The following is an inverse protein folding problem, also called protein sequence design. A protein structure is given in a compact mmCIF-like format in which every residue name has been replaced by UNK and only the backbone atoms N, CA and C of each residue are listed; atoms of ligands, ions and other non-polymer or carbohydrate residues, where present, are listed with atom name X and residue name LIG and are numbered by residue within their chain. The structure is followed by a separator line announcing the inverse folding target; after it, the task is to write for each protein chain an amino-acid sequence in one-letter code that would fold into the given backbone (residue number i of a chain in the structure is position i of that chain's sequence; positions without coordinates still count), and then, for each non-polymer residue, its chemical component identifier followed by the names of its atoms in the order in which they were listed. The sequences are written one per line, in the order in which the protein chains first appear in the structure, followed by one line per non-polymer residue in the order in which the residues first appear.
data_IF_502984698753
#
_entry.id   IF_502984698753
#
_cell.length_a   1.000
_cell.length_b   1.000
_cell.length_c   1.000
_cell.angle_alpha   90.00
_cell.angle_beta   90.00
_cell.angle_gamma   90.00
#
_symmetry.space_group_name_H-M   'P 1'
#
loop_
_entity.id
_entity.type
_entity.pdbx_description
1 polymer ?
#
# COMPACT_ATOMS: atom_id res chain seq x y z
N UNK A 1 -35.05 -44.21 -4.26
CA UNK A 1 -35.04 -43.36 -5.99
C UNK A 1 -36.72 -43.56 -6.23
N UNK A 2 -37.48 -42.39 -6.15
CA UNK A 2 -38.71 -42.21 -6.80
C UNK A 2 -38.35 -43.05 -8.01
N UNK A 3 -39.70 -43.22 -8.62
CA UNK A 3 -39.61 -43.52 -9.65
C UNK A 3 -40.21 -42.38 -10.96
N UNK A 4 -39.03 -41.86 -11.68
CA UNK A 4 -39.02 -40.73 -12.55
C UNK A 4 -40.52 -41.15 -13.35
N UNK A 5 -41.80 -40.29 -12.97
CA UNK A 5 -43.15 -40.00 -14.02
C UNK A 5 -42.53 -39.29 -15.07
N UNK A 6 -42.71 -40.11 -16.03
CA UNK A 6 -42.40 -39.41 -17.75
C UNK A 6 -43.62 -38.46 -17.84
N UNK A 7 -43.56 -37.48 -18.11
CA UNK A 7 -44.54 -36.26 -18.30
C UNK A 7 -44.70 -36.48 -19.43
N UNK A 8 -45.54 -36.89 -19.74
CA UNK A 8 -46.41 -37.12 -21.49
C UNK A 8 -47.39 -35.79 -22.19
N UNK A 9 -47.56 -35.07 -21.19
CA UNK A 9 -48.84 -34.06 -21.37
C UNK A 9 -49.04 -33.15 -20.49
N UNK A 10 -49.62 -31.99 -20.82
CA UNK A 10 -49.64 -30.57 -19.67
C UNK A 10 -49.88 -31.26 -18.83
N UNK A 11 -50.81 -32.37 -18.72
CA UNK A 11 -51.50 -32.78 -17.81
C UNK A 11 -50.87 -33.06 -16.45
N UNK A 12 -49.65 -33.98 -17.02
CA UNK A 12 -49.00 -34.80 -16.04
C UNK A 12 -48.03 -33.87 -15.22
N UNK A 13 -48.21 -32.26 -15.48
CA UNK A 13 -47.21 -31.31 -15.05
C UNK A 13 -47.88 -31.07 -13.71
N UNK A 14 -46.62 -30.83 -12.55
CA UNK A 14 -47.40 -30.39 -11.59
C UNK A 14 -47.92 -29.30 -11.07
N UNK A 15 -49.05 -28.60 -10.73
CA UNK A 15 -49.44 -27.28 -10.68
C UNK A 15 -48.55 -26.32 -10.26
N UNK A 16 -47.67 -26.96 -9.87
CA UNK A 16 -46.12 -25.62 -9.21
C UNK A 16 -45.03 -26.46 -9.38
N UNK A 17 -44.15 -26.14 -10.06
CA UNK A 17 -42.95 -26.84 -10.05
C UNK A 17 -42.05 -26.38 -9.37
N UNK A 18 -42.44 -27.81 -7.81
CA UNK A 18 -41.28 -27.78 -6.79
C UNK A 18 -40.72 -28.64 -6.68
N UNK A 19 -39.09 -28.17 -6.78
CA UNK A 19 -37.88 -29.03 -6.61
C UNK A 19 -37.30 -29.10 -5.34
N UNK A 20 -37.85 -30.66 -4.77
CA UNK A 20 -37.59 -30.68 -3.23
C UNK A 20 -36.30 -31.77 -3.01
N UNK A 21 -34.98 -31.24 -4.13
CA UNK A 21 -33.55 -31.89 -4.01
C UNK A 21 -32.98 -30.78 -4.28
N UNK A 22 -31.77 -31.22 -4.01
CA UNK A 22 -30.59 -30.04 -3.73
C UNK A 22 -30.25 -30.36 -5.71
N UNK A 23 -29.38 -29.23 -5.78
CA UNK A 23 -28.92 -29.38 -7.04
C UNK A 23 -27.13 -30.16 -6.75
N UNK A 24 -26.77 -30.73 -5.26
CA UNK A 24 -25.13 -31.21 -5.00
C UNK A 24 -25.26 -32.34 -6.12
N UNK A 25 -25.97 -33.11 -6.74
CA UNK A 25 -26.12 -33.97 -7.45
C UNK A 25 -25.66 -33.84 -9.06
N UNK A 26 -25.97 -32.58 -9.48
CA UNK A 26 -25.72 -32.25 -11.06
C UNK A 26 -24.32 -31.71 -10.64
N UNK A 27 -22.96 -32.51 -10.73
CA UNK A 27 -21.18 -31.68 -10.96
C UNK A 27 -21.21 -31.10 -12.52
N UNK A 28 -22.11 -29.90 -12.49
CA UNK A 28 -21.99 -28.89 -13.77
C UNK A 28 -20.41 -28.67 -14.10
N UNK A 29 -19.39 -29.26 -13.45
CA UNK A 29 -18.33 -28.51 -13.26
C UNK A 29 -17.84 -29.12 -14.32
N UNK A 30 -18.11 -30.57 -15.14
CA UNK A 30 -17.36 -30.76 -16.09
C UNK A 30 -17.93 -30.08 -17.05
N UNK A 31 -18.51 -29.00 -17.60
CA UNK A 31 -19.10 -27.87 -18.74
C UNK A 31 -17.68 -27.05 -18.37
N UNK A 32 -17.22 -26.65 -17.77
CA UNK A 32 -16.46 -26.10 -17.38
C UNK A 32 -15.22 -25.58 -19.21
N UNK A 33 -15.06 -24.83 -19.44
CA UNK A 33 -13.54 -24.12 -20.27
C UNK A 33 -12.96 -23.04 -19.65
N UNK A 34 -13.51 -22.47 -18.46
CA UNK A 34 -13.35 -21.25 -17.88
C UNK A 34 -13.30 -21.32 -16.25
N UNK A 35 -11.78 -21.39 -15.52
CA UNK A 35 -12.41 -20.85 -13.99
C UNK A 35 -12.22 -19.67 -13.56
N UNK A 36 -12.98 -19.77 -12.38
CA UNK A 36 -12.92 -18.12 -12.21
C UNK A 36 -12.24 -18.34 -11.29
N UNK A 37 -10.68 -17.29 -10.77
CA UNK A 37 -9.51 -17.09 -9.89
C UNK A 37 -10.04 -15.93 -9.05
N UNK A 38 -9.69 -15.69 -8.16
CA UNK A 38 -9.83 -14.82 -7.62
C UNK A 38 -8.45 -14.09 -7.04
N UNK A 39 -8.18 -12.06 -7.39
CA UNK A 39 -6.96 -12.43 -7.11
C UNK A 39 -7.06 -10.30 -7.14
N UNK A 40 -6.23 -9.88 -5.75
CA UNK A 40 -6.18 -8.64 -5.04
C UNK A 40 -5.56 -8.11 -6.68
N UNK A 41 -6.10 -7.08 -7.03
CA UNK A 41 -6.02 -6.45 -8.03
C UNK A 41 -5.27 -4.52 -7.05
N UNK A 42 -4.17 -3.90 -7.88
CA UNK A 42 -3.62 -2.51 -7.57
C UNK A 42 -4.55 -1.82 -8.01
N UNK A 43 -4.95 -0.75 -7.00
CA UNK A 43 -6.09 0.31 -7.25
C UNK A 43 -5.29 1.55 -7.55
N UNK A 44 -6.27 2.05 -8.67
CA UNK A 44 -5.43 2.98 -9.24
C UNK A 44 -5.38 4.02 -8.52
N UNK A 45 -5.85 4.42 -7.14
CA UNK A 45 -4.92 5.64 -6.47
C UNK A 45 -3.61 4.42 -5.78
N UNK A 46 -3.41 3.45 -5.31
CA UNK A 46 -2.19 3.07 -4.73
C UNK A 46 -1.35 3.23 -5.91
N UNK A 47 -1.73 2.52 -7.15
CA UNK A 47 -0.46 2.39 -8.20
C UNK A 47 -0.01 3.95 -8.61
N UNK A 48 -0.92 4.99 -8.23
CA UNK A 48 -0.71 6.78 -8.54
C UNK A 48 0.03 6.92 -7.43
N UNK A 49 0.27 6.29 -6.31
CA UNK A 49 0.93 7.00 -4.96
C UNK A 49 2.88 6.35 -4.92
N UNK A 50 3.47 7.70 -5.26
CA UNK A 50 4.50 7.18 -5.04
C UNK A 50 5.29 6.30 -3.72
N UNK A 51 4.60 6.66 -2.80
CA UNK A 51 4.80 5.63 -1.42
C UNK A 51 4.43 4.43 -1.29
N UNK A 52 3.33 4.03 -2.40
CA UNK A 52 2.69 2.93 -2.86
C UNK A 52 1.95 2.25 -1.79
N UNK A 53 1.11 3.12 -1.06
CA UNK A 53 0.49 3.36 -0.07
C UNK A 53 -1.06 2.27 -0.29
N UNK A 54 -1.08 1.72 0.87
CA UNK A 54 -2.18 0.66 0.40
C UNK A 54 -3.79 1.26 0.69
N UNK A 55 -4.30 2.03 0.01
CA UNK A 55 -5.04 3.27 0.39
C UNK A 55 -6.60 2.40 0.31
N UNK A 56 -6.96 1.70 -0.15
CA UNK A 56 -8.50 0.84 0.14
C UNK A 56 -8.36 -0.03 1.30
N UNK A 57 -6.95 -0.61 1.85
CA UNK A 57 -6.64 -1.45 2.83
C UNK A 57 -6.39 -0.90 4.03
N UNK A 58 -6.27 0.38 4.55
CA UNK A 58 -6.29 1.39 5.14
C UNK A 58 -7.27 2.33 5.71
N UNK A 59 -8.37 2.25 4.71
CA UNK A 59 -9.81 2.64 4.45
C UNK A 59 -10.69 1.53 5.70
N UNK A 60 -10.38 0.29 4.90
CA UNK A 60 -11.14 -1.13 5.21
C UNK A 60 -10.97 -1.05 6.90
N UNK A 61 -10.02 -0.64 7.18
CA UNK A 61 -9.20 -1.29 8.42
C UNK A 61 -9.60 -0.37 9.17
N UNK A 62 -10.01 1.19 9.15
CA UNK A 62 -10.71 2.34 9.65
C UNK A 62 -12.06 1.76 9.44
N UNK A 63 -12.60 1.38 8.82
CA UNK A 63 -14.28 1.50 9.01
C UNK A 63 -14.15 -0.46 9.66
N UNK A 64 -13.54 -0.85 9.96
CA UNK A 64 -13.92 -2.78 10.54
C UNK A 64 -13.37 -2.36 11.67
N UNK A 65 -11.93 -1.76 12.07
CA UNK A 65 -11.09 -2.51 13.24
C UNK A 65 -10.63 -0.74 14.13
N UNK A 66 -10.96 0.47 13.41
CA UNK A 66 -10.58 1.33 13.98
C UNK A 66 -9.62 1.92 13.83
N UNK A 67 -9.49 3.58 13.99
CA UNK A 67 -8.45 4.54 13.76
C UNK A 67 -6.61 3.83 13.92
N UNK A 68 -6.58 3.66 14.76
CA UNK A 68 -5.14 2.54 15.58
C UNK A 68 -4.86 1.52 13.88
N UNK A 69 -5.80 0.89 13.93
CA UNK A 69 -5.51 -0.51 12.90
C UNK A 69 -5.17 -0.09 11.71
N UNK A 70 -6.16 1.31 11.42
CA UNK A 70 -5.76 2.25 10.19
C UNK A 70 -4.54 2.70 10.33
N UNK A 71 -3.89 3.24 11.20
CA UNK A 71 -2.54 3.74 11.17
C UNK A 71 -1.46 2.61 11.17
N UNK A 72 -1.97 1.36 11.40
CA UNK A 72 -0.58 0.50 11.41
C UNK A 72 -0.65 0.25 9.90
N UNK A 73 -1.93 0.13 9.04
CA UNK A 73 -1.83 -0.27 7.64
C UNK A 73 -1.03 0.66 6.76
N UNK A 74 -1.21 2.17 7.19
CA UNK A 74 -0.40 3.20 6.42
C UNK A 74 1.00 3.08 6.51
N UNK A 75 1.34 2.97 8.28
CA UNK A 75 2.87 3.15 8.26
C UNK A 75 3.67 1.73 7.83
N UNK A 76 3.11 0.38 7.10
CA UNK A 76 3.76 0.04 6.41
C UNK A 76 4.25 0.20 5.57
N UNK A 77 3.65 1.44 4.78
CA UNK A 77 4.76 1.92 3.75
C UNK A 77 5.03 3.41 3.45
N UNK A 78 4.07 4.15 4.70
CA UNK A 78 4.46 5.57 5.10
C UNK A 78 4.24 5.52 6.55
N UNK A 79 5.71 6.04 6.51
CA UNK A 79 6.49 6.39 7.72
C UNK A 79 5.91 7.34 8.79
N UNK A 80 5.44 8.54 7.85
CA UNK A 80 5.28 9.86 8.08
C UNK A 80 3.71 10.17 7.46
N UNK A 81 2.92 9.88 7.73
CA UNK A 81 1.36 9.87 7.42
C UNK A 81 0.44 11.60 7.77
N UNK A 82 1.43 12.05 8.81
CA UNK A 82 1.00 13.12 9.44
C UNK A 82 1.55 14.62 8.14
N UNK A 83 2.63 14.18 8.12
CA UNK A 83 3.35 15.11 6.97
C UNK A 83 3.10 14.70 5.25
N UNK A 84 2.85 13.55 5.42
CA UNK A 84 2.41 13.26 3.61
C UNK A 84 0.56 13.79 3.42
N UNK A 85 0.14 13.72 4.82
CA UNK A 85 -1.20 13.91 4.78
C UNK A 85 -1.72 15.38 5.01
N UNK A 86 -0.78 16.14 5.24
CA UNK A 86 -0.23 17.89 4.73
C UNK A 86 0.36 18.65 3.76
N UNK A 87 1.43 17.91 3.42
CA UNK A 87 2.36 18.55 2.38
C UNK A 87 1.84 17.66 1.14
N UNK A 88 1.83 16.61 0.82
CA UNK A 88 1.36 15.81 -0.39
C UNK A 88 0.92 16.43 -1.26
N UNK A 89 0.88 16.48 -2.76
CA UNK A 89 0.10 17.06 -3.78
C UNK A 89 -1.35 16.13 -4.25
N UNK A 90 -0.78 15.05 -3.44
CA UNK A 90 -1.76 13.49 -3.64
C UNK A 90 -2.05 13.25 -5.21
N UNK A 91 -1.62 12.77 -5.98
CA UNK A 91 -1.70 12.03 -7.22
C UNK A 91 -2.36 11.36 -6.88
N UNK A 92 -2.77 10.18 -6.07
CA UNK A 92 -4.09 9.07 -5.98
C UNK A 92 -5.12 9.80 -5.84
N UNK A 93 -5.46 10.60 -5.70
CA UNK A 93 -7.10 11.80 -5.87
C UNK A 93 -7.82 11.90 -6.72
N UNK A 94 -6.58 12.36 -7.72
CA UNK A 94 -7.13 12.53 -9.17
C UNK A 94 -7.75 11.28 -10.42
N UNK A 95 -6.90 10.16 -9.59
CA UNK A 95 -7.20 8.60 -10.40
C UNK A 95 -7.92 8.01 -9.33
N UNK A 96 -8.81 7.95 -7.96
CA UNK A 96 -9.81 8.17 -7.81
C UNK A 96 -10.90 7.43 -8.42
N UNK A 97 -11.49 6.24 -8.61
CA UNK A 97 -12.71 5.90 -9.61
C UNK A 97 -14.03 6.25 -9.05
N UNK A 98 -14.26 6.67 -7.80
CA UNK A 98 -15.02 7.25 -7.37
C UNK A 98 -15.87 8.68 -8.39
N UNK A 99 -14.22 9.62 -8.65
CA UNK A 99 -14.54 10.72 -9.35
C UNK A 99 -15.55 10.55 -10.28
N UNK A 100 -15.55 9.43 -11.27
CA UNK A 100 -16.81 8.93 -12.24
C UNK A 100 -18.18 9.06 -11.99
N UNK A 101 -18.45 9.14 -10.11
CA UNK A 101 -20.10 9.29 -9.80
C UNK A 101 -20.16 10.16 -9.08
N UNK A 102 -19.34 11.05 -8.32
CA UNK A 102 -19.78 12.29 -7.31
C UNK A 102 -18.09 13.07 -7.48
N UNK A 103 -17.56 12.60 -6.34
CA UNK A 103 -16.30 13.60 -5.98
C UNK A 103 -14.99 12.35 -5.35
N UNK A 104 -14.02 12.24 -5.77
CA UNK A 104 -12.98 11.62 -5.37
C UNK A 104 -13.03 11.25 -3.40
N UNK A 105 -12.51 10.13 -3.24
CA UNK A 105 -12.09 9.77 -1.94
C UNK A 105 -10.94 11.34 -1.28
N UNK A 106 -11.49 11.86 -0.34
CA UNK A 106 -10.70 12.38 0.26
C UNK A 106 -9.44 12.19 0.93
N UNK A 107 -8.17 11.34 0.10
CA UNK A 107 -7.61 9.78 0.98
C UNK A 107 -6.36 11.35 1.53
N UNK A 108 -6.19 12.12 1.17
CA UNK A 108 -5.11 13.01 2.01
C UNK A 108 -5.70 13.13 3.64
N UNK A 109 -7.24 13.83 3.58
CA UNK A 109 -7.90 13.86 5.04
C UNK A 109 -7.66 12.83 5.76
N UNK A 110 -8.52 11.83 5.32
CA UNK A 110 -8.41 10.44 5.76
C UNK A 110 -6.81 9.90 6.61
N UNK A 111 -6.16 10.51 5.66
CA UNK A 111 -4.25 9.88 5.88
C UNK A 111 -4.24 11.03 7.34
N UNK A 112 -4.88 12.20 7.00
CA UNK A 112 -4.20 13.67 7.96
C UNK A 112 -5.29 12.78 9.50
N UNK A 113 -6.62 12.41 9.59
CA UNK A 113 -7.19 12.11 9.99
C UNK A 113 -6.25 10.44 11.32
N UNK A 114 -6.13 9.71 10.20
CA UNK A 114 -5.37 8.31 11.08
C UNK A 114 -4.14 8.74 11.93
N UNK A 115 -3.46 9.79 11.46
CA UNK A 115 -1.98 9.89 12.10
C UNK A 115 -2.34 10.95 13.26
N UNK A 116 -3.48 11.43 13.59
CA UNK A 116 -3.02 12.50 14.73
C UNK A 116 -3.95 11.08 16.05
N UNK A 117 -3.97 9.98 15.60
CA UNK A 117 -4.30 8.87 16.46
C UNK A 117 -3.51 8.20 17.34
N UNK A 118 -3.76 7.25 17.80
CA UNK A 118 -2.71 6.96 18.83
C UNK A 118 -2.44 5.41 18.18
N UNK A 119 -1.01 4.58 17.97
CA UNK A 119 -0.53 3.50 17.85
C UNK A 119 -0.86 2.66 19.25
N UNK A 120 -1.55 1.80 19.23
CA UNK A 120 -2.26 0.93 20.24
C UNK A 120 -1.26 -0.30 20.40
N UNK A 121 -0.87 -0.36 18.88
CA UNK A 121 0.03 -1.91 18.99
C UNK A 121 1.19 -1.33 18.40
N UNK A 122 2.82 -1.92 18.95
CA UNK A 122 4.24 -2.06 18.66
C UNK A 122 4.13 -2.74 17.02
N UNK A 123 4.23 -2.34 15.92
CA UNK A 123 4.79 -2.82 15.04
C UNK A 123 5.72 -3.87 15.28
N UNK A 124 5.44 -4.81 14.88
CA UNK A 124 6.23 -6.16 15.19
C UNK A 124 7.40 -6.03 13.77
N UNK A 125 8.39 -5.36 14.80
CA UNK A 125 9.64 -5.52 14.24
C UNK A 125 10.20 -7.19 14.32
N UNK A 126 10.70 -7.22 12.81
CA UNK A 126 11.11 -8.11 12.38
C UNK A 126 12.16 -8.83 13.23
N UNK A 127 12.53 -10.43 13.45
CA UNK A 127 13.52 -11.05 14.44
C UNK A 127 14.68 -10.04 13.98
N UNK A 128 15.77 -9.62 14.69
CA UNK A 128 16.61 -8.89 14.70
C UNK A 128 17.48 -9.52 13.52
N UNK A 129 17.64 -8.98 12.58
CA UNK A 129 18.85 -9.38 11.51
C UNK A 129 20.32 -9.12 12.18
N UNK A 130 20.95 -9.78 11.22
CA UNK A 130 22.58 -9.60 11.61
C UNK A 130 22.79 -8.00 10.69
N UNK A 131 23.27 -7.22 11.12
CA UNK A 131 23.41 -6.02 10.51
C UNK A 131 23.46 -4.87 11.06
N UNK A 132 24.49 -3.98 10.91
CA UNK A 132 24.89 -2.49 11.50
C UNK A 132 25.19 -1.64 10.35
N UNK A 133 23.79 -0.66 9.72
CA UNK A 133 23.52 0.38 9.20
C UNK A 133 23.92 1.35 9.62
N UNK A 134 24.56 2.45 9.25
CA UNK A 134 24.56 3.72 9.07
C UNK A 134 23.71 4.47 8.00
N UNK A 135 23.08 5.28 7.94
CA UNK A 135 22.22 6.11 7.42
C UNK A 135 22.71 7.74 7.57
N UNK A 136 23.45 8.70 6.71
CA UNK A 136 24.10 9.86 6.68
C UNK A 136 22.95 10.47 5.91
N UNK A 137 22.71 11.39 6.88
CA UNK A 137 21.35 12.29 6.43
C UNK A 137 19.90 12.15 6.88
N UNK A 138 19.50 12.93 7.87
CA UNK A 138 18.07 13.25 8.53
C UNK A 138 17.38 13.46 7.35
N UNK A 139 16.95 13.62 6.91
CA UNK A 139 16.32 14.62 5.38
C UNK A 139 15.32 13.16 5.29
N UNK A 140 14.04 13.46 4.77
CA UNK A 140 12.41 12.41 4.60
C UNK A 140 12.97 11.34 4.26
N UNK A 141 13.99 11.41 2.97
CA UNK A 141 14.52 9.97 2.57
C UNK A 141 15.34 9.03 3.13
N UNK A 142 16.06 9.47 3.89
CA UNK A 142 17.36 9.00 5.00
C UNK A 142 16.55 8.63 5.88
N UNK A 143 15.32 9.49 6.92
CA UNK A 143 15.05 8.50 7.25
C UNK A 143 13.46 7.85 7.33
N UNK A 144 12.68 7.81 5.97
CA UNK A 144 12.15 6.95 5.67
C UNK A 144 12.77 5.62 5.32
N UNK A 145 14.43 5.38 4.71
CA UNK A 145 15.03 4.21 4.56
C UNK A 145 15.84 3.88 5.81
N UNK A 146 16.00 4.63 6.96
CA UNK A 146 16.41 4.29 8.06
C UNK A 146 15.08 3.40 8.80
N UNK A 147 13.68 4.11 8.75
CA UNK A 147 12.91 3.21 9.41
C UNK A 147 12.35 1.48 8.29
N UNK A 148 12.27 1.66 7.21
CA UNK A 148 12.28 0.39 7.07
C UNK A 148 13.23 -0.34 6.81
N UNK A 149 14.25 -0.25 7.52
CA UNK A 149 15.79 -1.23 7.47
C UNK A 149 15.21 -1.59 8.96
N UNK A 150 15.00 -0.49 10.16
CA UNK A 150 14.78 -0.85 11.65
C UNK A 150 13.65 -1.79 11.51
N UNK A 151 12.38 -1.62 10.93
CA UNK A 151 11.63 -2.38 10.66
C UNK A 151 11.95 -4.01 10.36
N UNK A 152 12.64 -3.94 9.40
CA UNK A 152 13.32 -5.23 8.61
C UNK A 152 14.27 -6.09 9.51
N UNK A 153 14.79 -5.53 10.98
CA UNK A 153 15.29 -6.14 12.07
C UNK A 153 16.89 -5.89 12.13
N UNK A 154 17.35 -4.63 11.54
CA UNK A 154 18.80 -4.09 11.21
C UNK A 154 18.51 -3.39 12.42
N UNK A 155 19.96 -3.17 12.98
CA UNK A 155 20.47 -2.29 13.99
C UNK A 155 20.98 -0.83 13.04
N UNK A 156 19.94 0.18 13.10
CA UNK A 156 20.23 1.78 12.17
C UNK A 156 20.43 2.88 13.13
N UNK A 157 22.09 3.18 12.86
CA UNK A 157 22.14 4.47 12.82
C UNK A 157 21.90 5.52 12.27
N UNK A 158 20.98 6.47 12.24
CA UNK A 158 21.31 7.99 11.11
C UNK A 158 21.81 8.90 12.25
N UNK A 159 22.71 9.91 11.00
CA UNK A 159 23.86 10.47 11.25
C UNK A 159 23.29 11.84 10.45
N UNK A 160 23.39 13.34 10.96
CA UNK A 160 23.02 14.46 10.30
C UNK A 160 24.20 15.50 11.11
N UNK A 161 24.28 16.20 10.33
CA UNK A 161 24.87 17.62 10.87
C UNK A 161 24.20 18.47 11.31
N UNK A 162 22.95 18.41 10.96
CA UNK A 162 21.62 19.11 11.72
C UNK A 162 21.65 18.67 13.16
N UNK A 163 21.00 20.08 14.13
CA UNK A 163 20.81 19.19 15.63
C UNK A 163 19.61 19.12 15.73
N UNK A 164 18.56 18.40 14.52
CA UNK A 164 17.44 18.24 14.81
C UNK A 164 17.09 17.62 13.46
N UNK A 165 16.33 16.21 13.29
CA UNK A 165 15.83 15.62 12.38
C UNK A 165 14.91 16.51 11.58
N UNK A 166 15.09 15.94 10.54
CA UNK A 166 13.98 16.32 9.25
C UNK A 166 14.52 17.32 8.06
N UNK A 167 16.04 17.91 8.04
CA UNK A 167 16.57 17.89 6.74
C UNK A 167 15.59 19.51 6.14
N UNK A 168 15.68 18.91 5.28
CA UNK A 168 14.35 19.77 4.10
C UNK A 168 13.25 20.28 4.92
N UNK A 169 12.58 19.32 5.82
CA UNK A 169 11.19 19.48 6.12
C UNK A 169 11.47 20.81 6.91
N UNK A 170 12.41 20.91 8.11
CA UNK A 170 13.04 22.12 8.69
C UNK A 170 12.73 23.44 8.02
N UNK A 171 12.68 23.48 6.70
CA UNK A 171 12.47 24.92 6.04
C UNK A 171 11.36 25.14 5.71
N UNK A 172 10.11 24.51 5.88
CA UNK A 172 8.96 24.07 5.59
C UNK A 172 8.44 25.15 6.47
N UNK A 173 7.27 26.20 5.70
CA UNK A 173 6.64 27.24 6.85
C UNK A 173 5.56 26.65 7.30
N UNK A 174 5.58 27.28 8.89
CA UNK A 174 4.61 26.88 10.07
C UNK A 174 3.35 26.97 10.05
N UNK A 175 2.96 27.68 8.70
CA UNK A 175 1.12 27.43 8.15
C UNK A 175 1.22 25.95 7.35
N UNK A 176 2.21 25.39 6.96
CA UNK A 176 2.02 24.47 6.17
C UNK A 176 1.85 23.38 6.78
N UNK A 177 3.46 23.48 7.51
CA UNK A 177 3.56 22.46 8.80
C UNK A 177 3.49 22.41 10.58
N UNK A 178 3.10 22.21 10.90
CA UNK A 178 3.70 23.12 12.58
C UNK A 178 4.76 22.11 12.93
N UNK A 179 5.57 22.63 13.27
CA UNK A 179 6.93 22.35 14.03
C UNK A 179 6.39 21.00 14.76
N UNK A 180 5.60 21.27 15.92
CA UNK A 180 5.70 20.09 16.92
C UNK A 180 5.06 18.74 16.01
N UNK A 181 4.15 18.87 15.10
CA UNK A 181 3.55 17.63 14.13
C UNK A 181 5.08 17.09 13.53
N UNK A 182 6.00 17.47 12.91
CA UNK A 182 7.35 17.25 12.27
C UNK A 182 7.40 16.47 13.30
N UNK A 183 8.06 17.51 14.54
CA UNK A 183 8.60 16.16 15.91
C UNK A 183 8.17 15.23 16.33
N UNK A 184 6.60 15.07 16.63
CA UNK A 184 5.80 14.05 17.16
C UNK A 184 6.38 12.93 15.90
N UNK A 185 5.81 13.37 14.62
CA UNK A 185 5.60 12.23 13.30
C UNK A 185 6.93 11.05 13.43
N UNK A 186 7.91 11.97 13.22
CA UNK A 186 9.90 11.67 13.53
C UNK A 186 9.89 10.73 14.87
N UNK A 187 9.56 11.68 15.79
CA UNK A 187 9.85 10.85 17.35
C UNK A 187 9.11 9.36 17.67
N UNK A 188 7.78 9.32 17.15
CA UNK A 188 7.22 8.22 16.75
C UNK A 188 7.33 7.06 15.91
N UNK A 189 7.98 7.95 14.64
CA UNK A 189 8.65 6.59 13.81
C UNK A 189 10.21 6.17 14.26
N UNK A 190 11.09 7.27 14.84
CA UNK A 190 12.33 6.36 15.64
C UNK A 190 12.10 5.39 16.71
N UNK A 191 11.07 5.62 17.19
CA UNK A 191 10.65 4.68 18.26
C UNK A 191 9.85 3.73 18.37
N UNK A 192 9.33 3.95 16.99
CA UNK A 192 8.38 2.08 16.45
C UNK A 192 9.84 1.52 15.66
N UNK A 193 11.08 1.99 15.09
CA UNK A 193 11.87 1.20 14.80
C UNK A 193 13.05 0.85 15.08
N UNK A 194 13.22 1.28 16.27
CA UNK A 194 14.21 1.78 16.89
C UNK A 194 15.38 2.17 16.63
N UNK A 195 15.42 3.38 15.85
CA UNK A 195 16.51 3.87 15.57
C UNK A 195 17.78 4.76 16.32
N UNK A 196 19.11 4.76 16.23
CA UNK A 196 19.94 5.75 16.84
C UNK A 196 19.87 6.87 16.06
N UNK A 197 19.55 8.26 16.57
CA UNK A 197 20.04 9.22 15.93
C UNK A 197 21.14 9.87 16.62
N UNK A 198 21.92 10.14 15.86
CA UNK A 198 23.27 10.70 16.11
C UNK A 198 23.27 11.90 15.05
N UNK A 199 23.01 13.28 16.05
CA UNK A 199 22.32 14.76 15.29
C UNK A 199 23.80 15.67 15.64
N UNK A 200 24.00 16.59 15.00
CA UNK A 200 25.29 17.71 15.30
C UNK A 200 26.34 16.72 14.95
N UNK A 201 26.73 16.07 13.51
CA UNK A 201 27.74 15.29 13.38
C UNK A 201 28.28 16.62 12.28
N UNK A 202 29.08 17.55 12.81
CA UNK A 202 30.06 18.67 11.78
C UNK A 202 31.02 18.26 10.78
N UNK A 203 31.51 17.13 11.06
CA UNK A 203 32.86 16.39 10.09
C UNK A 203 32.13 14.98 9.42
N UNK A 204 30.87 15.03 9.06
CA UNK A 204 30.86 13.39 8.55
C UNK A 204 31.89 12.90 7.31
N UNK A 205 32.02 13.92 6.04
CA UNK A 205 33.02 14.11 4.91
C UNK A 205 33.89 13.67 5.22
N UNK A 206 34.94 13.88 6.11
CA UNK A 206 35.78 13.69 6.56
C UNK A 206 35.77 12.21 7.52
N UNK A 207 34.77 11.97 8.65
CA UNK A 207 34.38 11.02 9.47
C UNK A 207 34.51 9.45 8.06
N UNK A 208 33.75 9.80 6.64
CA UNK A 208 33.47 8.92 5.66
C UNK A 208 34.16 7.05 5.34
N UNK A 209 35.10 7.33 6.28
CA UNK A 209 36.40 6.28 6.28
C UNK A 209 36.20 5.05 7.23
N UNK A 210 35.61 6.44 8.59
CA UNK A 210 35.92 5.42 9.90
C UNK A 210 34.55 5.25 10.15
N UNK A 211 33.40 5.35 9.28
CA UNK A 211 32.06 5.29 9.39
C UNK A 211 32.08 3.95 8.48
N UNK A 212 32.63 4.07 7.19
CA UNK A 212 32.46 2.84 6.37
C UNK A 212 33.56 1.20 6.84
N UNK A 213 34.27 1.37 7.91
CA UNK A 213 34.51 0.60 8.21
C UNK A 213 33.62 0.07 10.12
N UNK A 214 33.17 1.07 10.28
CA UNK A 214 32.10 0.39 11.40
C UNK A 214 31.30 -0.23 11.28
N UNK A 215 30.36 0.01 9.93
CA UNK A 215 28.89 -0.31 10.05
C UNK A 215 29.63 -1.15 8.49
N UNK A 216 28.32 -1.80 8.50
CA UNK A 216 28.50 -3.37 7.24
C UNK A 216 27.98 -2.85 6.27
N UNK A 217 27.12 -1.59 6.25
CA UNK A 217 26.37 -0.42 5.25
C UNK A 217 26.11 1.03 5.27
N UNK A 218 26.85 1.79 4.78
CA UNK A 218 26.33 2.82 4.55
C UNK A 218 25.52 3.48 3.81
N UNK A 219 24.62 4.40 4.23
CA UNK A 219 23.24 4.73 2.81
C UNK A 219 23.68 6.65 3.31
N UNK A 220 23.94 7.27 2.06
CA UNK A 220 24.29 8.41 2.18
C UNK A 220 22.73 9.02 1.30
N UNK A 221 22.44 9.82 1.87
CA UNK A 221 21.11 10.66 1.48
C UNK A 221 21.47 12.19 0.94
N UNK A 222 22.00 12.07 -0.25
CA UNK A 222 22.72 13.45 -1.06
C UNK A 222 21.89 14.81 -0.81
N UNK A 223 20.53 14.99 -0.31
CA UNK A 223 19.61 15.81 -0.03
C UNK A 223 20.09 16.42 1.10
N UNK A 224 20.48 15.92 2.08
CA UNK A 224 20.51 16.52 3.77
C UNK A 224 22.37 16.82 3.52
N UNK A 225 23.34 16.02 3.35
CA UNK A 225 24.40 16.24 2.94
C UNK A 225 24.87 16.94 1.80
N UNK A 226 25.38 18.60 2.14
CA UNK A 226 25.27 19.30 0.82
C UNK A 226 26.96 19.27 0.35
N UNK A 227 27.02 19.29 -1.14
CA UNK A 227 28.09 18.33 -1.49
C UNK A 227 29.34 17.05 -1.30
N UNK A 228 29.13 16.05 -0.64
CA UNK A 228 29.99 15.33 -0.79
C UNK A 228 30.30 14.99 -2.43
N UNK A 229 31.81 15.52 -2.19
CA UNK A 229 32.59 15.21 -3.45
C UNK A 229 32.34 14.20 -3.60
N UNK A 230 31.30 14.13 -4.77
CA UNK A 230 30.98 12.52 -5.88
C UNK A 230 32.58 12.72 -6.40
N UNK A 231 32.78 11.32 -6.27
CA UNK A 231 33.81 10.14 -6.84
C UNK A 231 32.79 10.25 -8.33
N UNK A 232 33.48 10.11 -9.76
CA UNK A 232 32.40 9.99 -10.63
C UNK A 232 31.61 8.82 -10.56
N UNK A 233 30.45 8.64 -10.27
CA UNK A 233 30.15 7.51 -10.11
C UNK A 233 30.03 6.45 -11.68
N UNK A 234 30.57 5.33 -11.42
CA UNK A 234 30.83 4.37 -12.71
C UNK A 234 29.47 3.50 -12.85
N UNK A 235 29.27 4.05 -14.09
CA UNK A 235 28.34 4.15 -15.15
C UNK A 235 27.90 2.40 -15.07
N UNK A 236 28.50 1.40 -14.66
CA UNK A 236 29.07 0.50 -14.47
C UNK A 236 27.96 -0.19 -13.83
N UNK A 237 28.04 0.50 -12.39
CA UNK A 237 27.56 0.04 -10.99
C UNK A 237 26.24 0.84 -10.71
N UNK A 238 25.76 1.70 -11.96
CA UNK A 238 24.32 2.31 -11.84
C UNK A 238 23.27 0.94 -12.12
N UNK A 239 22.24 0.88 -11.09
CA UNK A 239 21.14 0.08 -11.47
C UNK A 239 19.97 1.46 -11.97
N UNK A 240 19.26 1.46 -12.99
CA UNK A 240 18.82 2.31 -13.29
C UNK A 240 17.15 2.01 -13.08
N UNK A 241 16.80 1.18 -12.20
CA UNK A 241 15.61 0.75 -11.73
C UNK A 241 15.62 0.55 -9.77
N UNK A 242 16.56 0.83 -9.68
CA UNK A 242 16.37 1.27 -8.39
C UNK A 242 16.48 2.28 -7.56
N UNK A 243 17.05 3.65 -8.23
CA UNK A 243 17.16 4.83 -7.97
C UNK A 243 18.23 4.92 -6.96
N UNK A 244 19.56 3.86 -6.87
CA UNK A 244 20.82 3.55 -5.77
C UNK A 244 21.81 3.50 -6.69
N UNK A 245 22.63 4.24 -6.33
CA UNK A 245 24.29 3.59 -6.69
C UNK A 245 25.19 3.00 -5.51
N UNK A 246 25.72 1.71 -5.87
CA UNK A 246 26.17 1.37 -5.20
C UNK A 246 28.11 1.81 -5.50
N UNK A 247 28.72 2.96 -4.87
CA UNK A 247 29.69 3.43 -4.82
C UNK A 247 30.76 2.79 -4.69
N UNK A 248 30.79 1.36 -3.79
CA UNK A 248 31.56 0.79 -3.22
C UNK A 248 30.68 -0.60 -2.50
N UNK A 249 31.37 -1.72 -2.77
CA UNK A 249 30.45 -2.87 -1.75
C UNK A 249 29.79 -2.12 -0.62
N UNK A 250 30.32 -1.50 0.61
CA UNK A 250 29.69 -0.87 1.31
C UNK A 250 29.01 0.54 1.66
N UNK A 251 29.48 1.03 0.60
CA UNK A 251 28.41 2.54 0.41
C UNK A 251 27.44 2.58 -0.61
N UNK A 252 25.92 3.00 -0.20
CA UNK A 252 24.63 2.65 -1.54
C UNK A 252 24.33 4.46 -1.03
N UNK A 253 24.54 4.96 -2.20
CA UNK A 253 23.62 6.22 -2.40
C UNK A 253 22.32 6.57 -2.96
N UNK A 254 21.58 6.79 -2.28
CA UNK A 254 20.16 7.22 -2.66
C UNK A 254 20.00 8.25 -3.76
N UNK A 255 20.00 8.07 -4.86
CA UNK A 255 19.49 9.22 -5.78
C UNK A 255 18.43 9.50 -6.43
N UNK A 256 17.80 10.65 -6.43
CA UNK A 256 17.02 10.88 -6.86
C UNK A 256 17.11 11.01 -8.58
N UNK A 257 16.90 10.66 -9.74
CA UNK A 257 17.12 10.88 -10.96
C UNK A 257 17.99 12.00 -10.99
N UNK A 258 17.58 13.22 -10.85
CA UNK A 258 17.91 14.63 -11.12
C UNK A 258 17.95 15.24 -9.46
N UNK A 259 19.04 15.82 -9.32
CA UNK A 259 19.08 16.49 -8.07
C UNK A 259 17.65 17.74 -7.64
N UNK A 260 16.57 17.32 -7.95
CA UNK A 260 14.96 17.80 -7.61
C UNK A 260 15.27 18.78 -6.28
N UNK A 261 15.47 19.65 -6.59
CA UNK A 261 15.61 21.10 -5.32
C UNK A 261 14.28 20.49 -4.15
N UNK A 262 14.17 19.73 -3.26
CA UNK A 262 13.14 19.84 -2.42
C UNK A 262 12.40 20.58 -2.51
N UNK A 263 10.92 19.94 -2.64
CA UNK A 263 9.58 20.33 -2.85
C UNK A 263 8.77 19.58 -1.69
N UNK A 264 7.99 20.26 -0.89
CA UNK A 264 7.03 19.95 0.31
C UNK A 264 5.81 18.82 -0.71
N UNK A 265 5.81 18.98 -1.45
CA UNK A 265 4.38 18.37 -2.06
C UNK A 265 5.10 17.09 -2.39
N UNK A 266 6.23 16.70 -2.88
CA UNK A 266 6.62 15.86 -3.11
C UNK A 266 7.20 14.88 -1.84
N UNK A 267 6.97 14.73 -0.51
CA UNK A 267 7.25 14.16 0.14
C UNK A 267 7.02 12.44 0.41
N UNK A 268 6.06 12.16 -0.73
CA UNK A 268 5.96 10.52 -0.91
C UNK A 268 6.41 10.15 -1.83
N UNK A 269 7.18 10.72 -2.75
CA UNK A 269 8.50 10.51 -3.54
C UNK A 269 9.56 10.39 -3.04
N UNK A 270 9.92 11.24 -1.89
CA UNK A 270 11.00 10.79 -0.53
C UNK A 270 11.01 9.77 0.05
N UNK A 271 9.41 9.23 0.43
CA UNK A 271 9.13 8.27 1.25
C UNK A 271 9.88 6.91 0.07
N UNK A 272 8.93 7.33 -0.94
CA UNK A 272 8.88 6.01 -1.98
C UNK A 272 10.32 5.54 -2.11
N UNK A 273 11.42 6.59 -2.29
CA UNK A 273 12.88 6.42 -2.90
C UNK A 273 13.63 5.91 -1.34
N UNK A 274 13.19 5.99 0.20
CA UNK A 274 13.70 5.48 0.96
C UNK A 274 13.15 4.38 1.27
N UNK A 275 12.20 3.75 1.08
CA UNK A 275 11.41 2.30 1.48
C UNK A 275 12.23 1.62 -0.21
N UNK A 276 12.38 1.74 -1.24
CA UNK A 276 13.31 1.11 -2.11
C UNK A 276 14.44 0.78 -2.06
N UNK A 277 15.09 2.06 -1.20
CA UNK A 277 16.90 1.73 -1.22
C UNK A 277 16.45 0.57 0.06
N UNK A 278 15.88 0.80 0.95
CA UNK A 278 15.57 -0.08 2.33
C UNK A 278 15.66 -1.58 1.78
N UNK A 279 14.47 -1.75 0.69
CA UNK A 279 14.45 -3.23 0.12
C UNK A 279 15.45 -4.09 -0.44
N UNK A 280 16.05 -2.53 -1.36
CA UNK A 280 17.37 -3.17 -2.02
C UNK A 280 18.43 -3.37 -0.98
N UNK A 281 18.90 -2.92 0.08
CA UNK A 281 19.93 -2.99 1.20
C UNK A 281 19.49 -4.02 1.90
N UNK A 282 18.56 -4.44 2.04
CA UNK A 282 17.59 -5.81 3.05
C UNK A 282 17.89 -7.15 2.25
N UNK A 283 18.03 -6.93 0.43
CA UNK A 283 17.83 -8.05 -0.30
C UNK A 283 19.36 -8.96 -0.42
N UNK A 284 20.44 -7.20 -0.49
CA UNK A 284 21.80 -7.95 -0.37
C UNK A 284 22.02 -8.13 1.12
N UNK A 285 21.67 -7.71 1.93
CA UNK A 285 21.93 -8.37 3.46
C UNK A 285 21.60 -9.61 3.51
N UNK A 286 20.19 -10.00 3.43
CA UNK A 286 19.64 -11.52 3.59
C UNK A 286 19.86 -12.32 2.49
N UNK A 287 20.72 -12.37 1.48
CA UNK A 287 20.65 -12.78 0.20
C UNK A 287 19.51 -13.19 -0.47
N UNK A 288 18.31 -12.47 -0.50
CA UNK A 288 17.30 -12.98 -0.65
C UNK A 288 16.72 -12.40 -2.29
N UNK A 289 16.71 -13.03 -3.27
CA UNK A 289 16.63 -12.41 -4.40
C UNK A 289 15.41 -11.90 -4.67
N UNK A 290 14.35 -12.51 -3.94
CA UNK A 290 12.54 -12.20 -3.48
C UNK A 290 12.99 -10.80 -2.95
N UNK A 291 13.26 -10.05 -2.46
CA UNK A 291 13.59 -8.99 -1.86
C UNK A 291 13.99 -7.63 -2.41
N UNK A 292 14.66 -8.18 -3.13
CA UNK A 292 15.11 -7.55 -4.61
C UNK A 292 14.36 -7.06 -5.80
N UNK A 293 12.87 -7.46 -5.05
CA UNK A 293 11.60 -7.02 -6.40
C UNK A 293 12.14 -5.83 -6.76
N UNK A 294 12.44 -4.84 -8.21
CA UNK A 294 12.59 -3.83 -8.59
C UNK A 294 10.87 -3.51 -8.98
N UNK A 295 11.22 -2.44 -9.34
CA UNK A 295 9.55 -1.62 -9.57
C UNK A 295 8.83 -2.86 -10.35
N UNK A 296 8.00 -3.54 -9.54
CA UNK A 296 6.48 -4.23 -10.19
C UNK A 296 6.29 -3.68 -11.10
N UNK A 297 6.40 -3.71 -12.34
CA UNK A 297 5.50 -3.18 -13.32
C UNK A 297 4.23 -3.45 -13.42
N UNK A 298 3.34 -2.20 -12.41
CA UNK A 298 1.87 -2.18 -12.66
C UNK A 298 0.91 -2.34 -13.11
N UNK A 299 1.65 -2.06 -14.14
CA UNK A 299 0.93 -1.48 -15.48
C UNK A 299 -0.35 -2.86 -16.37
N UNK A 300 0.14 -4.13 -15.62
CA UNK A 300 -0.07 -5.46 -16.26
C UNK A 300 -1.54 -5.67 -14.74
N UNK A 301 -1.30 -5.26 -13.99
CA UNK A 301 -2.02 -5.66 -12.87
C UNK A 301 -3.06 -4.84 -12.07
N UNK A 302 -2.93 -3.19 -12.53
CA UNK A 302 -3.50 -2.04 -12.27
C UNK A 302 -5.22 -2.41 -12.82
N UNK A 303 -5.87 -2.23 -11.84
CA UNK A 303 -7.72 -2.21 -12.33
C UNK A 303 -8.16 -1.39 -12.98
N UNK A 304 -8.01 -1.04 -14.51
CA UNK A 304 -8.51 -0.73 -15.08
C UNK A 304 -10.19 -0.45 -15.30
N UNK A 305 -10.99 -1.29 -15.11
CA UNK A 305 -11.57 -1.84 -15.19
C UNK A 305 -12.54 -2.36 -14.52
N UNK A 306 -12.22 -1.68 -12.62
CA UNK A 306 -12.59 -2.25 -11.67
C UNK A 306 -14.07 -1.96 -11.19
N UNK A 307 -14.72 -0.83 -11.85
CA UNK A 307 -16.00 -0.29 -11.36
C UNK A 307 -17.44 -0.49 -12.56
N UNK A 308 -18.00 -1.60 -12.35
CA UNK A 308 -19.55 -1.11 -12.02
C UNK A 308 -20.01 -1.07 -10.98
N UNK A 309 -20.88 0.62 -10.94
CA UNK A 309 -21.71 0.66 -10.55
C UNK A 309 -22.71 -0.25 -10.35
N UNK A 310 -23.06 -0.95 -9.30
CA UNK A 310 -24.66 -1.78 -9.16
C UNK A 310 -25.41 -0.78 -8.63
N UNK A 311 -26.16 -0.56 -9.19
CA UNK A 311 -27.97 0.10 -9.54
C UNK A 311 -28.20 -0.08 -7.89
N UNK A 312 -27.75 0.60 -6.94
CA UNK A 312 -28.35 0.18 -5.52
C UNK A 312 -27.37 -0.17 -4.63
N UNK A 313 -26.48 0.26 -4.75
CA UNK A 313 -25.46 0.19 -3.67
C UNK A 313 -25.23 1.44 -2.95
N UNK A 314 -24.72 0.88 -1.66
CA UNK A 314 -25.21 2.62 -0.54
C UNK A 314 -25.44 3.58 -0.97
N UNK A 315 -26.01 4.48 -0.67
CA UNK A 315 -26.72 5.77 -1.42
C UNK A 315 -24.98 7.02 -1.14
N UNK A 316 -24.88 7.17 -2.52
CA UNK A 316 -23.78 8.08 -2.22
C UNK A 316 -24.02 9.51 -1.12
N UNK A 317 -22.96 9.02 0.07
CA UNK A 317 -23.40 9.74 0.60
C UNK A 317 -22.46 11.13 -0.08
N UNK A 318 -23.57 12.41 0.16
CA UNK A 318 -22.55 13.66 -0.11
C UNK A 318 -21.34 13.67 0.07
N UNK A 319 -20.09 14.07 -0.81
CA UNK A 319 -18.90 14.53 -0.35
C UNK A 319 -18.80 16.05 0.60
N UNK A 320 -18.13 15.64 1.75
CA UNK A 320 -17.87 16.87 2.98
C UNK A 320 -17.77 17.87 2.31
N UNK A 321 -18.41 18.67 2.71
CA UNK A 321 -17.96 20.03 2.34
C UNK A 321 -17.41 20.75 3.85
N UNK A 322 -16.07 20.32 4.04
CA UNK A 322 -15.54 20.88 5.28
C UNK A 322 -14.30 21.57 4.36
N UNK A 323 -14.19 23.28 5.03
CA UNK A 323 -12.50 23.83 5.42
C UNK A 323 -11.59 22.69 5.18
N UNK A 324 -10.78 23.12 4.63
CA UNK A 324 -9.90 22.28 4.40
C UNK A 324 -8.82 22.75 5.85
N UNK A 325 -8.74 23.37 6.40
CA UNK A 325 -8.04 23.64 7.58
C UNK A 325 -8.41 22.90 8.72
N UNK A 326 -9.29 22.44 8.83
CA UNK A 326 -10.18 21.97 9.83
C UNK A 326 -10.02 20.52 10.03
N UNK A 327 -9.37 20.19 11.11
CA UNK A 327 -9.48 18.66 11.40
C UNK A 327 -10.56 17.49 11.49
N UNK A 328 -10.82 16.40 10.78
CA UNK A 328 -12.05 15.88 10.73
C UNK A 328 -12.35 15.25 12.53
N UNK A 329 -13.71 15.10 12.63
CA UNK A 329 -14.00 14.39 13.49
C UNK A 329 -13.79 12.64 12.82
N UNK A 330 -14.51 11.48 14.38
CA UNK A 330 -14.23 10.70 13.51
C UNK A 330 -15.91 10.14 12.92
N UNK A 331 -16.44 11.25 13.11
CA UNK A 331 -17.84 11.04 11.84
C UNK A 331 -18.15 11.20 10.82
N UNK A 332 -16.84 11.98 10.62
CA UNK A 332 -16.91 12.65 9.31
C UNK A 332 -15.94 11.95 8.46
N UNK A 333 -14.78 11.43 9.20
CA UNK A 333 -13.75 10.35 8.61
C UNK A 333 -14.29 9.11 7.89
N UNK A 334 -15.54 8.39 9.13
CA UNK A 334 -16.16 7.29 9.23
C UNK A 334 -16.89 7.43 7.36
N UNK A 335 -17.73 8.60 7.46
CA UNK A 335 -18.63 9.30 6.24
C UNK A 335 -18.09 9.02 4.84
N UNK A 336 -16.82 9.53 5.14
CA UNK A 336 -15.82 10.03 3.85
C UNK A 336 -15.13 8.33 3.56
N UNK A 337 -14.69 7.58 4.55
CA UNK A 337 -14.31 6.19 4.14
C UNK A 337 -15.35 5.02 3.87
N UNK A 338 -16.60 5.25 4.02
CA UNK A 338 -17.96 4.56 3.46
C UNK A 338 -17.94 4.91 2.20
N UNK A 339 -17.42 6.05 1.71
CA UNK A 339 -17.63 5.95 0.08
C UNK A 339 -16.68 5.47 -0.54
N UNK A 340 -15.81 5.30 -0.13
CA UNK A 340 -14.28 4.20 -0.62
C UNK A 340 -14.92 2.86 -1.30
N UNK A 341 -15.09 2.73 -2.76
CA UNK A 341 -14.99 1.77 -3.38
C UNK A 341 -14.28 0.17 -3.64
N UNK A 342 -13.19 0.56 -2.45
CA UNK A 342 -12.34 -0.95 -2.66
C UNK A 342 -11.77 -1.17 -3.50
N UNK A 343 -11.44 -0.46 -4.57
CA UNK A 343 -11.34 -0.97 -6.22
C UNK A 343 -10.05 -1.85 -6.13
N UNK A 344 -10.14 -3.21 -6.93
CA UNK A 344 -8.97 -3.95 -6.75
C UNK A 344 -8.94 -4.91 -5.39
N UNK A 345 -9.81 -5.19 -4.44
CA UNK A 345 -10.11 -5.48 -2.71
C UNK A 345 -11.13 -5.99 -2.86
N UNK A 346 -11.16 -7.51 -2.62
CA UNK A 346 -12.51 -7.70 -2.46
C UNK A 346 -12.42 -7.69 -0.91
N UNK A 347 -14.30 -7.31 -0.51
CA UNK A 347 -14.55 -6.74 0.23
C UNK A 347 -15.97 -7.45 1.05
N UNK A 348 -15.50 -8.71 0.51
CA UNK A 348 -16.73 -9.45 0.96
C UNK A 348 -18.33 -9.48 0.74
N UNK A 349 -18.62 -8.50 -0.03
CA UNK A 349 -20.06 -8.03 -0.52
C UNK A 349 -20.98 -8.65 -0.65
N UNK A 350 -20.58 -9.89 -1.57
CA UNK A 350 -21.86 -11.44 -1.82
C UNK A 350 -22.12 -11.29 -2.90
N UNK A 351 -21.86 -10.24 -3.79
CA UNK A 351 -22.40 -9.97 -4.86
C UNK A 351 -22.02 -11.44 -5.98
N UNK A 352 -21.10 -11.82 -6.04
CA UNK A 352 -20.65 -13.12 -6.83
C UNK A 352 -21.11 -14.33 -6.21
N UNK A 353 -21.51 -14.25 -4.90
CA UNK A 353 -22.30 -15.77 -4.63
C UNK A 353 -23.86 -15.49 -4.87
N UNK A 354 -24.79 -14.24 -4.21
CA UNK A 354 -25.85 -14.12 -4.86
C UNK A 354 -26.00 -14.17 -6.57
N UNK A 355 -25.44 -14.03 -7.27
CA UNK A 355 -25.68 -14.06 -8.88
C UNK A 355 -25.14 -15.28 -8.95
N UNK A 356 -24.28 -16.32 -8.36
CA UNK A 356 -24.05 -17.66 -9.33
C UNK A 356 -25.32 -18.47 -8.91
N UNK A 357 -25.00 -18.77 -10.49
CA UNK A 357 -26.46 -20.11 -10.66
C UNK A 357 -26.43 -21.10 -10.82
N UNK A 358 -25.30 -21.41 -9.86
CA UNK A 358 -24.84 -23.38 -9.20
C UNK A 358 -24.45 -22.80 -7.93
N UNK A 359 -24.33 -21.89 -7.10
CA UNK A 359 -24.46 -21.84 -5.77
C UNK A 359 -23.06 -22.34 -5.54
N UNK A 360 -21.84 -21.87 -6.23
CA UNK A 360 -20.71 -22.92 -6.12
C UNK A 360 -19.79 -22.12 -5.43
N UNK A 361 -19.92 -20.39 -5.11
CA UNK A 361 -19.39 -19.29 -4.39
C UNK A 361 -19.49 -19.24 -2.68
N UNK A 362 -18.57 -19.68 -2.02
CA UNK A 362 -18.46 -19.55 -0.81
C UNK A 362 -17.83 -18.27 -0.13
N UNK A 363 -17.99 -17.65 1.26
CA UNK A 363 -17.15 -16.49 1.27
C UNK A 363 -16.76 -17.03 3.32
N UNK A 364 -15.44 -17.40 2.91
CA UNK A 364 -15.27 -18.30 4.64
C UNK A 364 -13.69 -16.74 5.05
N UNK A 365 -12.71 -17.38 4.59
CA UNK A 365 -11.59 -16.61 4.83
C UNK A 365 -11.14 -16.21 3.70
N UNK A 366 -11.71 -15.04 2.82
CA UNK A 366 -11.77 -15.35 1.10
C UNK A 366 -12.88 -15.54 -0.02
N UNK A 367 -12.71 -15.84 -0.86
CA UNK A 367 -13.62 -16.32 -2.01
C UNK A 367 -13.28 -17.65 -1.97
N UNK A 368 -14.23 -18.76 -2.15
CA UNK A 368 -13.50 -20.29 -2.24
C UNK A 368 -14.83 -20.42 -3.51
N UNK A 369 -13.95 -21.23 -4.77
CA UNK A 369 -14.96 -21.81 -5.75
C UNK A 369 -15.12 -23.21 -5.71
N UNK A 370 -16.27 -23.86 -5.63
CA UNK A 370 -16.20 -25.46 -5.34
C UNK A 370 -16.35 -25.69 -6.96
N UNK A 371 -15.29 -25.98 -7.67
CA UNK A 371 -15.53 -26.24 -9.10
C UNK A 371 -16.11 -27.54 -9.58
N UNK A 372 -16.47 -28.34 -8.48
CA UNK A 372 -17.49 -29.49 -8.51
C UNK A 372 -18.87 -28.98 -9.31
N UNK A 373 -19.06 -28.37 -8.76
CA UNK A 373 -20.42 -27.39 -9.31
C UNK A 373 -20.31 -26.04 -10.00
N UNK A 374 -19.13 -25.06 -10.82
CA UNK A 374 -18.52 -24.58 -11.11
C UNK A 374 -18.67 -24.81 -12.56
N UNK A 375 -19.42 -24.15 -13.54
CA UNK A 375 -20.10 -24.50 -14.96
C UNK A 375 -19.27 -23.44 -15.66
N UNK A 376 -18.42 -22.70 -15.17
CA UNK A 376 -17.20 -21.52 -15.61
C UNK A 376 -18.19 -20.09 -16.76
N UNK A 377 -19.69 -19.95 -15.96
CA UNK A 377 -20.30 -19.48 -17.44
C UNK A 377 -19.19 -17.87 -16.94
N UNK A 378 -18.48 -17.56 -15.93
CA UNK A 378 -18.56 -16.23 -15.87
C UNK A 378 -18.59 -14.90 -15.35
N UNK A 379 -20.73 -15.25 -14.36
CA UNK A 379 -21.15 -14.58 -13.95
C UNK A 379 -20.60 -13.47 -12.86
N UNK A 380 -20.12 -14.18 -12.16
CA UNK A 380 -19.92 -13.63 -10.80
C UNK A 380 -18.27 -12.91 -10.98
N UNK A 381 -16.93 -13.27 -12.35
CA UNK A 381 -16.39 -12.05 -12.71
C UNK A 381 -16.89 -10.87 -13.52
N UNK A 382 -18.03 -10.90 -14.16
CA UNK A 382 -18.85 -10.02 -14.41
C UNK A 382 -19.98 -9.05 -13.39
N UNK A 383 -20.12 -9.53 -12.53
CA UNK A 383 -20.84 -9.19 -11.40
C UNK A 383 -20.11 -8.36 -9.99
N UNK A 384 -18.88 -8.95 -10.23
CA UNK A 384 -17.69 -8.30 -9.60
C UNK A 384 -17.25 -7.08 -9.36
N UNK A 385 -17.78 -6.10 -8.64
CA UNK A 385 -17.90 -4.67 -8.57
C UNK A 385 -16.61 -4.12 -7.91
N UNK A 386 -15.74 -4.87 -7.74
CA UNK A 386 -14.15 -4.68 -7.14
C UNK A 386 -13.44 -5.09 -8.45
N UNK A 387 -13.51 -5.98 -9.27
CA UNK A 387 -13.20 -6.78 -10.57
C UNK A 387 -12.10 -7.51 -9.96
N UNK A 388 -12.02 -8.38 -8.72
CA UNK A 388 -11.39 -9.48 -8.14
C UNK A 388 -11.22 -10.41 -8.98
N UNK A 389 -12.50 -11.13 -9.07
CA UNK A 389 -12.73 -12.09 -10.15
C UNK A 389 -12.12 -12.29 -11.43
N UNK A 390 -11.15 -13.51 -12.19
CA UNK A 390 -10.76 -13.27 -13.27
C UNK A 390 -11.73 -15.01 -13.62
N UNK A 391 -11.68 -14.91 -15.10
CA UNK A 391 -11.65 -16.06 -15.62
C UNK A 391 -10.44 -16.43 -16.42
N UNK A 392 -10.01 -17.55 -16.25
CA UNK A 392 -8.97 -18.20 -16.64
C UNK A 392 -8.64 -19.70 -17.09
N UNK A 393 -8.57 -19.64 -18.52
CA UNK A 393 -8.39 -21.53 -18.98
C UNK A 393 -8.72 -22.48 -18.26
N UNK A 394 -9.13 -23.24 -18.33
CA UNK A 394 -9.55 -24.65 -17.49
C UNK A 394 -8.02 -25.47 -17.56
N UNK A 395 -7.61 -25.46 -17.10
CA UNK A 395 -6.18 -26.53 -16.97
C UNK A 395 -6.74 -27.63 -17.35
N UNK A 396 -6.46 -28.46 -18.38
CA UNK A 396 -6.95 -29.70 -18.55
C UNK A 396 -6.59 -30.55 -17.61
#
# INVERSE_FOLDING_TARGET
MQPKKSIKCLADMPVMPLTIGTMEWNQTGTWRYLTPTASNKIPPCRSNCPAGMPIPDFINALKAKGDAQALSVVMRQNPLPGLTGRLCYHPCQPKCIRREHDSPIQIQRLERYVSNCDLIESHAIAEKGTGNIAVIGAGPIGLACAYFLGVNGFEVTVMDAGQEAGGALLKVSVEKLDPKVRADEIDRMVAIAGLNLNLGQTDLAASLTIIENSYDIVVVDPTSVGHVQQKPLNPDNFDPLSSTSIVTKKIVVTLPEKLIPFKPGMIAHYIGIGHLTANHISALMKKDPALSCGIIDLSEHVAKDCVRLVDGGPAASAPLKVSREKEWSEEQAMVEAERCLSCGTCNECGQCVQYCPEVSIQIHDGLEFDLFHCKGCGICAYECPRGVIMMEEAKA
#
